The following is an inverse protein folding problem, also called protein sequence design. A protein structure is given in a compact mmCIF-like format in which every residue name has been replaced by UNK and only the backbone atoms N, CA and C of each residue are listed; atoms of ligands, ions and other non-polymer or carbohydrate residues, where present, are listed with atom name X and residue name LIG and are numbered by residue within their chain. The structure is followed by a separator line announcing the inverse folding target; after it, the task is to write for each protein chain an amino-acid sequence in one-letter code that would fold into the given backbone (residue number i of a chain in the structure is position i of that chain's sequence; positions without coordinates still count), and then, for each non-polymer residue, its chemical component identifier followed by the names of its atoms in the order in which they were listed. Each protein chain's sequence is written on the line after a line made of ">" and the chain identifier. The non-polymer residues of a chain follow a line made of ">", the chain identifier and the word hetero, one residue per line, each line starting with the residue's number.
data_IF_092527384238
#
_entry.id   IF_092527384238
#
_cell.length_a   1.000
_cell.length_b   1.000
_cell.length_c   1.000
_cell.angle_alpha   90.00
_cell.angle_beta   90.00
_cell.angle_gamma   90.00
#
_symmetry.space_group_name_H-M   'P 1'
#
loop_
_entity.id
_entity.type
_entity.pdbx_description
1 polymer ?
#
# COMPACT_ATOMS: atom_id res chain seq x y z
N UNK A 1 22.86 -67.30 19.61
CA UNK A 1 23.15 -66.62 18.83
C UNK A 1 22.15 -65.71 18.28
N UNK A 2 21.55 -64.45 19.15
CA UNK A 2 20.25 -63.75 18.28
C UNK A 2 20.88 -62.96 17.26
N UNK A 3 20.66 -62.30 16.51
CA UNK A 3 20.86 -61.95 15.63
C UNK A 3 19.85 -60.70 15.66
N UNK A 4 20.29 -59.06 16.44
CA UNK A 4 19.92 -57.73 15.99
C UNK A 4 19.89 -57.54 14.92
N UNK A 5 18.23 -57.08 14.23
CA UNK A 5 18.34 -56.04 12.67
C UNK A 5 17.68 -55.35 13.48
N UNK A 6 19.12 -54.29 13.24
CA UNK A 6 18.56 -52.42 12.99
C UNK A 6 17.59 -52.35 11.94
N UNK A 7 16.87 -51.77 12.34
CA UNK A 7 15.82 -50.96 11.33
C UNK A 7 16.09 -49.35 11.07
N UNK A 8 16.79 -48.74 10.43
CA UNK A 8 17.11 -48.08 9.77
C UNK A 8 16.13 -47.15 9.40
N UNK A 9 15.06 -46.09 10.35
CA UNK A 9 14.00 -45.27 9.65
C UNK A 9 14.43 -44.03 8.78
N UNK A 10 14.08 -43.97 7.57
CA UNK A 10 14.44 -43.05 6.64
C UNK A 10 13.20 -41.96 6.81
N UNK A 11 13.77 -40.89 7.60
CA UNK A 11 12.69 -40.01 7.74
C UNK A 11 12.96 -38.99 6.54
N UNK A 12 11.47 -38.79 5.54
CA UNK A 12 11.69 -37.30 4.35
C UNK A 12 11.81 -36.34 4.69
N UNK A 13 12.59 -35.61 4.52
CA UNK A 13 12.69 -33.88 4.62
C UNK A 13 11.96 -34.12 3.52
N UNK A 14 10.66 -33.39 4.43
CA UNK A 14 9.83 -32.73 3.42
C UNK A 14 10.23 -31.33 3.42
N UNK A 15 10.89 -30.40 2.86
CA UNK A 15 11.00 -29.26 2.44
C UNK A 15 9.89 -28.43 1.67
N UNK A 16 9.13 -27.96 2.26
CA UNK A 16 7.61 -27.70 2.20
C UNK A 16 7.66 -25.97 1.64
N UNK A 17 8.39 -25.70 0.40
CA UNK A 17 8.10 -24.51 0.81
C UNK A 17 6.80 -23.86 1.33
N UNK A 18 6.57 -22.75 2.33
CA UNK A 18 5.68 -22.10 2.53
C UNK A 18 5.55 -21.21 1.76
N UNK A 19 4.65 -21.08 1.11
CA UNK A 19 4.53 -19.95 0.25
C UNK A 19 3.68 -19.08 1.36
N UNK A 20 4.27 -18.15 2.33
CA UNK A 20 3.67 -17.11 3.13
C UNK A 20 2.96 -16.70 1.71
N UNK A 21 1.74 -16.84 1.90
CA UNK A 21 0.64 -15.47 1.19
C UNK A 21 0.48 -14.67 2.36
N UNK A 22 1.00 -13.79 2.73
CA UNK A 22 0.59 -12.80 4.10
C UNK A 22 -1.40 -12.25 3.98
N UNK A 23 -1.94 -12.97 3.98
CA UNK A 23 -2.99 -12.73 4.19
C UNK A 23 -3.36 -10.88 4.76
N UNK A 24 -4.81 -10.44 4.33
CA UNK A 24 -4.89 -9.38 4.43
C UNK A 24 -4.86 -8.81 6.71
N UNK A 25 -4.19 -8.04 6.63
CA UNK A 25 -4.55 -7.31 8.04
C UNK A 25 -5.20 -6.26 8.57
N UNK A 26 -5.51 -6.07 10.13
CA UNK A 26 -6.26 -5.30 10.35
C UNK A 26 -5.41 -4.18 10.87
N UNK A 27 -4.34 -4.15 10.57
CA UNK A 27 -3.48 -2.89 10.49
C UNK A 27 -3.74 -1.32 9.86
N UNK A 28 -4.61 -0.82 10.30
CA UNK A 28 -4.58 0.67 9.67
C UNK A 28 -3.12 1.30 9.56
N UNK A 29 -3.30 1.98 8.12
CA UNK A 29 -2.30 2.64 8.15
C UNK A 29 -2.58 4.02 8.07
N UNK A 30 -2.28 4.52 9.29
CA UNK A 30 -2.26 5.75 9.92
C UNK A 30 -1.21 6.83 9.92
N UNK A 31 -1.59 7.75 9.31
CA UNK A 31 -0.55 9.14 9.50
C UNK A 31 -0.09 9.66 10.28
N UNK A 32 -0.62 9.50 11.59
CA UNK A 32 0.10 10.36 13.01
C UNK A 32 1.18 9.41 13.19
N UNK A 33 2.22 10.34 13.42
CA UNK A 33 3.57 9.65 13.95
C UNK A 33 3.92 9.40 15.62
N UNK A 34 2.25 9.65 15.64
CA UNK A 34 2.32 9.26 17.41
C UNK A 34 0.96 8.35 17.59
N UNK A 35 1.10 7.13 16.84
CA UNK A 35 -0.04 6.09 17.02
C UNK A 35 -0.98 6.02 18.06
N UNK A 36 -1.66 4.97 18.24
CA UNK A 36 -2.05 4.40 19.52
C UNK A 36 -1.39 4.37 20.06
N UNK A 37 -1.20 3.61 21.63
CA UNK A 37 -0.54 3.26 22.38
C UNK A 37 -0.53 1.84 22.49
N UNK A 38 -1.36 1.23 21.49
CA UNK A 38 -1.21 -0.06 20.73
C UNK A 38 -0.47 -0.66 19.28
N UNK A 39 -0.22 0.96 18.43
CA UNK A 39 -0.05 1.02 17.34
C UNK A 39 1.43 2.48 17.03
N UNK A 40 2.15 2.22 18.09
CA UNK A 40 3.02 3.15 18.25
C UNK A 40 3.57 3.61 16.94
N UNK A 41 3.95 2.70 15.76
CA UNK A 41 4.73 2.81 14.56
C UNK A 41 3.38 2.81 13.60
N UNK A 42 2.72 3.19 13.53
CA UNK A 42 1.53 2.83 12.42
C UNK A 42 2.10 1.67 11.44
N UNK A 43 1.95 0.49 12.49
CA UNK A 43 2.37 -0.99 11.66
C UNK A 43 1.83 -1.05 10.09
N UNK A 44 0.59 -0.66 9.88
CA UNK A 44 0.36 -0.62 8.33
C UNK A 44 0.82 -0.05 7.46
N UNK A 45 1.60 1.21 7.94
CA UNK A 45 2.29 1.84 6.56
C UNK A 45 3.96 1.13 6.69
N UNK A 46 4.17 0.65 7.88
CA UNK A 46 5.21 0.00 8.17
C UNK A 46 5.75 -1.51 6.73
N UNK A 47 4.59 -1.67 7.38
CA UNK A 47 3.97 -3.29 6.66
C UNK A 47 4.60 -2.55 4.63
N UNK A 48 3.75 -1.87 4.34
CA UNK A 48 3.69 -1.19 3.10
C UNK A 48 4.73 -0.64 2.61
N UNK A 49 6.15 -0.06 3.77
CA UNK A 49 7.34 0.36 3.51
C UNK A 49 7.81 -0.85 2.64
N UNK A 50 7.90 -2.08 3.55
CA UNK A 50 8.54 -2.69 3.52
C UNK A 50 7.99 -3.73 2.24
N UNK A 51 6.84 -3.67 2.03
CA UNK A 51 6.27 -4.24 0.97
C UNK A 51 6.70 -4.16 -0.77
N UNK A 52 7.34 -2.70 -0.12
CA UNK A 52 7.46 -1.49 -1.59
C UNK A 52 9.10 -1.28 -1.67
N UNK A 53 10.17 -1.72 -1.22
CA UNK A 53 11.05 -1.00 -0.74
C UNK A 53 11.71 0.53 -1.50
N UNK A 54 11.27 0.26 -2.51
CA UNK A 54 11.93 1.61 -3.70
C UNK A 54 10.76 2.56 -3.57
N UNK A 55 9.48 2.47 -3.04
CA UNK A 55 8.36 3.85 -2.47
C UNK A 55 9.54 5.04 -1.68
N UNK A 56 9.67 5.88 -2.06
CA UNK A 56 10.16 7.34 -0.74
C UNK A 56 8.59 7.74 -0.37
N UNK A 57 7.65 7.56 -0.92
CA UNK A 57 6.05 8.12 -0.46
C UNK A 57 4.93 7.32 0.13
N UNK A 58 4.58 7.34 1.10
CA UNK A 58 3.28 5.97 1.34
C UNK A 58 2.20 6.40 1.76
N UNK A 59 0.81 6.12 1.16
CA UNK A 59 0.14 6.66 1.83
C UNK A 59 -0.92 6.26 2.93
N UNK A 60 -1.49 7.46 3.48
CA UNK A 60 -2.11 6.58 5.16
C UNK A 60 -3.06 7.55 5.00
N UNK A 61 -3.62 7.04 6.17
CA UNK A 61 -5.04 7.63 6.60
C UNK A 61 -4.55 8.32 7.88
N UNK A 62 -4.89 9.76 7.65
CA UNK A 62 -5.17 11.24 8.77
C UNK A 62 -6.66 10.94 9.24
N UNK A 63 -7.92 11.44 8.97
CA UNK A 63 -9.22 11.06 9.18
C UNK A 63 -10.34 11.24 7.93
N UNK A 64 -11.13 9.70 8.34
CA UNK A 64 -12.01 9.39 7.26
C UNK A 64 -12.91 10.50 8.13
N UNK A 65 -13.61 10.67 6.93
CA UNK A 65 -15.15 11.52 7.05
C UNK A 65 -16.08 10.30 7.75
N UNK A 66 -17.20 10.87 8.50
CA UNK A 66 -17.94 10.28 9.57
C UNK A 66 -19.10 9.29 8.42
N UNK A 67 -19.36 7.95 8.69
CA UNK A 67 -19.72 7.03 7.41
C UNK A 67 -18.32 5.94 6.60
N UNK A 68 -17.05 6.75 6.82
CA UNK A 68 -15.97 5.76 6.24
C UNK A 68 -15.46 5.27 7.19
N UNK A 69 -14.82 3.98 6.71
CA UNK A 69 -14.22 3.02 7.58
C UNK A 69 -13.06 2.24 6.66
N UNK A 70 -11.87 2.23 7.36
CA UNK A 70 -11.12 1.23 6.65
C UNK A 70 -11.60 -0.27 6.78
N UNK A 71 -11.19 -1.13 6.15
CA UNK A 71 -11.92 -2.41 5.60
C UNK A 71 -10.16 -3.58 6.28
N UNK A 72 -9.32 -3.15 5.68
CA UNK A 72 -8.03 -4.21 5.39
C UNK A 72 -7.14 -3.76 4.52
N UNK A 73 -5.48 -4.11 5.17
CA UNK A 73 -4.28 -3.99 4.11
C UNK A 73 -3.95 -5.27 3.56
N UNK A 74 -3.65 -5.41 2.38
CA UNK A 74 -3.17 -6.42 2.06
C UNK A 74 -1.89 -5.94 1.52
N UNK A 75 -0.74 -6.61 1.91
CA UNK A 75 0.82 -6.80 1.21
C UNK A 75 1.79 -7.69 1.10
N UNK A 76 2.41 -7.69 -0.15
CA UNK A 76 2.64 -8.51 -0.98
C UNK A 76 4.34 -7.98 -1.59
N UNK A 77 5.34 -8.87 -2.00
CA UNK A 77 6.14 -8.47 -2.78
C UNK A 77 5.69 -7.37 -3.77
N UNK A 78 6.37 -6.56 -3.60
CA UNK A 78 6.15 -5.11 -4.82
C UNK A 78 5.31 -4.31 -5.26
N UNK A 79 4.00 -4.47 -4.03
CA UNK A 79 2.40 -4.23 -3.73
C UNK A 79 2.13 -4.19 -2.40
N UNK A 80 1.46 -3.12 -2.28
CA UNK A 80 0.42 -2.87 -0.88
C UNK A 80 -0.55 -2.36 -0.91
N UNK A 81 -1.74 -2.31 -0.63
CA UNK A 81 -2.94 -1.86 -1.04
C UNK A 81 -4.01 -1.99 0.48
N UNK A 82 -4.85 -1.52 0.63
CA UNK A 82 -5.80 -1.45 1.23
C UNK A 82 -7.25 -0.77 0.76
N UNK A 83 -8.23 -1.03 1.64
CA UNK A 83 -9.67 -0.71 1.50
C UNK A 83 -10.65 0.39 2.14
N UNK A 84 -11.02 0.89 1.67
CA UNK A 84 -12.42 1.92 2.58
C UNK A 84 -13.32 1.75 1.82
N UNK A 85 -14.32 1.31 2.86
CA UNK A 85 -15.58 1.31 2.89
C UNK A 85 -16.51 2.71 3.20
N UNK A 86 -17.85 2.62 2.57
CA UNK A 86 -18.40 3.93 3.15
C UNK A 86 -19.87 3.37 3.17
N UNK A 87 -20.57 4.08 3.86
CA UNK A 87 -21.89 3.58 4.18
C UNK A 87 -22.84 3.59 3.31
N UNK A 88 -22.76 4.68 2.55
CA UNK A 88 -23.52 5.23 1.80
C UNK A 88 -23.00 4.97 0.47
N UNK A 89 -21.66 4.29 0.04
CA UNK A 89 -21.25 4.41 -1.57
C UNK A 89 -20.83 2.83 -1.75
N UNK A 90 -20.69 2.40 -0.76
CA UNK A 90 -20.89 0.72 -0.16
C UNK A 90 -19.26 0.29 0.08
N UNK A 91 -19.28 -1.41 -0.22
CA UNK A 91 -17.99 -1.68 0.40
C UNK A 91 -16.57 -1.31 -0.87
N UNK A 92 -15.11 -1.18 -0.42
CA UNK A 92 -14.52 -1.00 -1.55
C UNK A 92 -14.62 0.47 -2.25
N UNK A 93 -15.26 1.45 -1.76
CA UNK A 93 -15.60 2.51 -2.51
C UNK A 93 -14.60 3.34 -2.98
N UNK A 94 -13.61 2.83 -1.94
CA UNK A 94 -12.26 3.22 -2.54
C UNK A 94 -11.08 2.58 -2.46
N UNK A 95 -10.00 2.19 -2.99
CA UNK A 95 -8.92 1.28 -3.06
C UNK A 95 -7.52 1.95 -3.52
N UNK A 96 -6.98 2.22 -2.05
CA UNK A 96 -5.59 2.75 -1.97
C UNK A 96 -4.53 1.91 -2.19
N UNK A 97 -3.84 1.90 -3.29
CA UNK A 97 -2.30 1.04 -3.52
C UNK A 97 -0.74 2.00 -3.63
N UNK A 98 0.06 0.95 -3.31
CA UNK A 98 1.80 1.15 -3.31
C UNK A 98 1.74 0.57 -4.30
N UNK A 99 2.88 0.74 -5.51
CA UNK A 99 3.54 -0.21 -6.61
C UNK A 99 4.71 0.74 -6.68
N UNK A 100 5.92 -0.22 -7.37
CA UNK A 100 6.64 0.20 -8.02
C UNK A 100 6.89 1.80 -9.22
N UNK A 101 5.69 1.42 -9.63
CA UNK A 101 5.26 1.86 -10.96
C UNK A 101 3.88 1.92 -11.16
N UNK A 102 3.35 2.88 -12.06
CA UNK A 102 1.69 2.78 -12.44
C UNK A 102 1.95 2.88 -14.23
N UNK A 103 1.01 2.15 -14.36
CA UNK A 103 0.08 2.74 -15.95
C UNK A 103 -0.26 3.84 -15.69
N UNK A 104 -0.31 5.30 -16.18
CA UNK A 104 -1.01 6.30 -16.37
C UNK A 104 -1.20 6.74 -17.53
N UNK A 105 -1.22 5.37 -18.88
CA UNK A 105 -1.74 5.73 -19.86
C UNK A 105 -3.19 6.06 -20.20
N UNK A 106 -3.70 7.06 -21.06
CA UNK A 106 -4.92 7.42 -20.87
C UNK A 106 -5.46 8.65 -19.71
N UNK A 107 -4.55 9.06 -18.50
CA UNK A 107 -5.01 9.52 -18.12
C UNK A 107 -4.60 11.51 -18.08
N UNK A 108 -4.90 12.13 -17.54
CA UNK A 108 -4.49 13.70 -17.85
C UNK A 108 -3.76 14.21 -16.43
N UNK A 109 -2.47 14.44 -17.44
CA UNK A 109 -1.82 15.47 -16.05
C UNK A 109 -2.35 16.64 -15.45
N UNK A 110 -2.24 16.96 -14.02
CA UNK A 110 -2.53 17.82 -13.49
C UNK A 110 -1.80 18.25 -12.42
N UNK A 111 -1.94 19.36 -11.74
CA UNK A 111 -1.15 20.17 -10.45
C UNK A 111 -1.32 19.05 -9.48
N UNK A 112 0.33 18.58 -8.79
CA UNK A 112 -0.03 18.25 -7.59
C UNK A 112 -0.05 18.84 -6.20
N UNK A 113 -0.94 18.37 -5.71
CA UNK A 113 -0.59 18.97 -3.90
C UNK A 113 0.95 18.87 -3.21
N UNK A 114 1.12 17.01 -3.43
CA UNK A 114 2.55 16.69 -2.72
C UNK A 114 3.65 16.90 -3.34
N UNK A 115 4.67 18.06 -2.81
CA UNK A 115 6.05 17.76 -3.20
C UNK A 115 6.42 16.85 -3.83
N UNK A 116 6.66 16.73 -4.81
CA UNK A 116 8.32 15.68 -5.41
C UNK A 116 6.91 14.93 -6.08
N UNK A 117 5.91 14.98 -6.17
CA UNK A 117 5.25 13.98 -7.35
C UNK A 117 4.35 14.69 -8.47
N UNK A 118 4.09 13.84 -9.45
CA UNK A 118 3.12 14.11 -10.69
C UNK A 118 1.59 13.56 -10.37
N UNK A 119 0.68 14.53 -10.52
CA UNK A 119 -0.60 14.05 -10.13
C UNK A 119 -1.07 13.39 -11.64
N UNK A 120 -1.86 12.39 -12.32
CA UNK A 120 -3.02 12.38 -13.11
C UNK A 120 -4.08 11.98 -12.82
N UNK A 121 -5.04 11.96 -13.63
CA UNK A 121 -6.11 11.68 -13.05
C UNK A 121 -7.02 10.97 -14.35
N UNK A 122 -7.84 9.99 -14.00
CA UNK A 122 -8.28 8.98 -15.49
C UNK A 122 -9.90 8.97 -14.43
N UNK A 123 -10.67 9.80 -15.64
CA UNK A 123 -12.16 9.49 -15.50
C UNK A 123 -12.84 8.64 -15.95
N UNK A 124 -13.63 7.62 -15.34
CA UNK A 124 -14.23 6.89 -16.75
C UNK A 124 -15.67 6.85 -16.24
N UNK A 125 -16.09 6.78 -17.38
CA UNK A 125 -17.80 6.46 -17.89
C UNK A 125 -18.86 5.95 -17.11
N UNK A 126 -19.15 6.43 -15.97
CA UNK A 126 -20.17 5.74 -15.09
C UNK A 126 -21.64 5.87 -15.12
N UNK A 127 -22.74 4.84 -14.96
CA UNK A 127 -23.69 4.86 -15.46
C UNK A 127 -25.14 5.36 -14.89
N UNK A 128 -24.53 5.74 -13.30
CA UNK A 128 -24.56 6.48 -11.91
C UNK A 128 -23.45 6.61 -11.42
N UNK A 129 -23.23 7.63 -10.21
CA UNK A 129 -21.78 7.65 -9.26
C UNK A 129 -20.42 8.40 -10.11
N UNK A 130 -19.71 7.69 -9.36
CA UNK A 130 -18.37 8.31 -9.97
C UNK A 130 -17.41 6.95 -10.08
N UNK A 131 -16.66 6.96 -11.10
CA UNK A 131 -15.27 5.60 -11.48
C UNK A 131 -14.59 6.43 -11.79
N UNK A 132 -13.43 6.27 -11.36
CA UNK A 132 -11.88 7.07 -11.51
C UNK A 132 -10.48 6.65 -10.54
N UNK A 133 -9.36 6.68 -11.31
CA UNK A 133 -8.23 6.58 -10.67
C UNK A 133 -7.35 8.37 -10.85
N UNK A 134 -6.66 7.95 -9.59
CA UNK A 134 -5.88 9.45 -9.52
C UNK A 134 -4.56 8.41 -8.95
N UNK A 135 -3.88 9.06 -9.60
CA UNK A 135 -2.07 8.53 -9.67
C UNK A 135 -1.02 9.73 -8.85
N UNK A 136 -0.72 9.09 -7.86
CA UNK A 136 0.75 10.17 -7.33
C UNK A 136 1.92 9.48 -8.19
N UNK A 137 2.76 10.17 -8.77
CA UNK A 137 4.04 9.20 -9.72
C UNK A 137 4.85 10.26 -8.92
N UNK A 138 6.11 9.32 -8.24
CA UNK A 138 7.56 9.82 -7.59
C UNK A 138 8.58 8.54 -8.35
N UNK A 139 9.37 9.38 -7.95
CA UNK A 139 11.01 7.62 -8.25
C UNK A 139 10.80 7.18 -7.55
N UNK A 140 10.99 6.00 -8.06
CA UNK A 140 10.42 4.63 -6.71
C UNK A 140 9.42 4.02 -6.68
N UNK A 141 8.48 4.87 -7.19
CA UNK A 141 7.10 4.46 -6.83
C UNK A 141 5.47 5.15 -7.31
N UNK A 142 4.22 4.61 -6.91
CA UNK A 142 3.14 4.86 -8.00
C UNK A 142 2.42 4.91 -6.77
N UNK A 143 1.35 5.92 -6.11
CA UNK A 143 0.21 5.45 -5.19
C UNK A 143 -0.81 5.53 -6.39
N UNK A 144 -1.90 5.31 -6.01
CA UNK A 144 -3.06 4.99 -6.92
C UNK A 144 -4.42 4.90 -5.86
N UNK A 145 -5.34 5.96 -6.33
CA UNK A 145 -6.35 5.71 -5.39
C UNK A 145 -7.53 5.08 -6.69
N UNK A 146 -8.03 4.31 -6.39
CA UNK A 146 -9.11 3.56 -7.61
C UNK A 146 -10.42 4.17 -6.50
N UNK A 147 -11.17 4.89 -7.48
CA UNK A 147 -12.34 5.58 -6.79
C UNK A 147 -13.84 4.70 -7.41
N UNK A 148 -14.79 4.17 -6.44
CA UNK A 148 -16.38 3.60 -7.08
C UNK A 148 -17.31 3.78 -6.38
N UNK A 149 -17.70 5.17 -6.67
CA UNK A 149 -18.61 5.48 -5.95
C UNK A 149 -20.27 5.12 -6.28
N UNK A 150 -21.52 4.99 -5.74
CA UNK A 150 -22.22 4.34 -6.33
C UNK A 150 -23.73 5.03 -5.62
N UNK A 151 -23.41 6.18 -5.11
CA UNK A 151 -24.17 7.19 -4.80
C UNK A 151 -24.80 8.49 -5.81
N UNK A 152 -25.70 9.18 -5.84
CA UNK A 152 -26.41 9.64 -6.65
C UNK A 152 -25.51 11.40 -6.79
N UNK A 153 -25.15 11.10 -5.60
CA UNK A 153 -23.74 12.27 -5.11
C UNK A 153 -22.87 12.90 -5.75
N UNK A 154 -22.93 11.88 -7.22
CA UNK A 154 -21.68 12.43 -8.11
C UNK A 154 -20.30 12.34 -7.07
N UNK A 155 -19.30 13.04 -7.79
CA UNK A 155 -17.60 13.00 -7.07
C UNK A 155 -17.43 13.98 -5.65
N UNK A 156 -18.96 14.65 -4.74
CA UNK A 156 -18.90 15.14 -3.48
C UNK A 156 -18.08 14.22 -2.35
N UNK A 157 -18.64 13.08 -2.43
CA UNK A 157 -17.95 11.74 -1.33
C UNK A 157 -16.49 11.89 -1.44
N UNK A 158 -15.96 12.39 -2.68
CA UNK A 158 -14.28 11.63 -3.14
C UNK A 158 -13.56 12.69 -2.87
N UNK A 159 -13.85 14.03 -2.37
CA UNK A 159 -13.35 15.41 -2.09
C UNK A 159 -13.06 14.64 -0.24
N UNK A 160 -14.40 14.72 0.14
CA UNK A 160 -14.15 14.27 1.72
C UNK A 160 -13.40 13.52 2.01
N UNK A 161 -13.51 12.10 1.11
CA UNK A 161 -12.47 11.02 1.90
C UNK A 161 -11.33 11.21 1.19
N UNK A 162 -10.59 11.89 -0.11
CA UNK A 162 -9.13 12.40 -0.43
C UNK A 162 -8.36 13.21 0.74
N UNK A 163 -9.20 14.36 1.14
CA UNK A 163 -8.80 14.99 2.00
C UNK A 163 -8.58 14.36 3.68
N UNK A 164 -9.19 13.35 3.81
CA UNK A 164 -8.88 12.72 4.89
C UNK A 164 -7.41 11.65 4.31
N UNK A 165 -6.68 11.39 3.42
CA UNK A 165 -5.71 10.68 3.15
C UNK A 165 -4.42 11.59 3.25
N UNK A 166 -3.55 10.99 3.38
CA UNK A 166 -2.17 11.97 3.24
C UNK A 166 -1.20 10.84 3.15
N UNK A 167 -0.14 11.32 3.10
CA UNK A 167 1.28 10.89 2.63
C UNK A 167 2.18 10.74 4.06
N UNK A 168 3.10 9.83 3.68
CA UNK A 168 3.94 10.12 4.75
C UNK A 168 5.35 9.79 4.12
N UNK A 169 6.61 10.32 4.43
CA UNK A 169 7.84 9.88 3.67
C UNK A 169 8.32 8.77 4.39
N UNK A 170 8.94 7.70 3.58
CA UNK A 170 10.38 6.82 4.06
C UNK A 170 10.65 7.31 5.36
N UNK A 171 11.78 8.32 5.00
CA UNK A 171 12.89 8.68 6.51
C UNK A 171 11.86 9.15 7.02
N UNK A 172 10.74 10.07 7.05
CA UNK A 172 10.17 10.40 8.56
C UNK A 172 9.09 9.37 9.02
N UNK A 173 9.01 8.18 8.68
CA UNK A 173 8.60 6.59 9.09
C UNK A 173 9.84 6.08 9.29
N UNK A 174 10.88 6.04 9.27
CA UNK A 174 12.45 5.59 9.67
C UNK A 174 12.67 6.30 11.06
N UNK A 175 12.36 7.53 10.93
CA UNK A 175 12.69 8.30 12.44
C UNK A 175 11.58 7.85 13.41
N UNK A 176 10.27 7.48 12.94
CA UNK A 176 9.29 7.11 13.79
C UNK A 176 9.76 6.02 14.69
N UNK A 177 9.87 4.91 13.63
CA UNK A 177 10.33 3.33 14.41
C UNK A 177 11.47 3.44 15.14
N UNK A 178 12.31 4.90 14.30
CA UNK A 178 13.46 4.47 15.71
C UNK A 178 13.13 4.91 16.67
N UNK A 179 13.14 6.19 16.68
CA UNK A 179 12.86 6.88 18.01
C UNK A 179 11.01 6.04 19.11
N UNK A 180 10.73 5.86 18.36
CA UNK A 180 9.62 4.79 19.70
C UNK A 180 9.97 3.46 19.60
N UNK A 181 11.13 3.03 19.17
CA UNK A 181 11.76 1.79 19.42
C UNK A 181 13.08 2.06 20.47
N UNK A 182 12.99 2.85 20.84
CA UNK A 182 14.50 3.43 21.55
C UNK A 182 15.93 2.71 20.44
N UNK A 183 15.58 3.00 19.45
CA UNK A 183 16.22 2.45 18.31
C UNK A 183 16.83 0.79 18.16
N UNK A 184 15.89 0.29 18.83
CA UNK A 184 16.16 -0.94 18.89
C UNK A 184 15.62 -1.51 17.22
N UNK A 185 14.43 -1.00 16.21
CA UNK A 185 14.44 -1.14 15.47
C UNK A 185 14.53 -0.29 14.29
N UNK A 186 14.62 -0.48 12.87
CA UNK A 186 15.04 0.62 12.07
C UNK A 186 14.24 -0.08 10.97
N UNK A 187 13.99 1.37 9.90
CA UNK A 187 13.04 0.37 8.70
C UNK A 187 14.43 1.18 7.81
N UNK A 188 14.23 0.03 6.50
CA UNK A 188 15.44 -0.04 5.53
C UNK A 188 15.46 1.53 4.92
N UNK A 189 16.09 1.99 4.67
CA UNK A 189 15.92 2.88 3.56
C UNK A 189 15.70 2.75 2.12
N UNK A 190 15.24 3.93 1.46
CA UNK A 190 14.54 3.31 0.07
C UNK A 190 15.63 2.66 -0.67
N UNK A 191 15.25 1.71 -1.35
CA UNK A 191 16.15 1.04 -1.97
C UNK A 191 16.22 1.91 -3.30
N UNK A 192 17.21 1.21 -4.20
CA UNK A 192 17.84 2.38 -5.30
C UNK A 192 16.85 1.86 -6.52
N UNK A 193 16.23 2.72 -7.17
CA UNK A 193 15.56 2.47 -8.37
C UNK A 193 16.59 1.73 -9.62
N UNK A 194 15.83 0.85 -9.84
CA UNK A 194 16.77 -0.15 -10.65
C UNK A 194 16.13 0.47 -12.08
N UNK A 195 17.27 1.03 -13.23
CA UNK A 195 16.39 1.33 -14.24
C UNK A 195 15.78 0.30 -14.76
N UNK A 196 14.82 0.48 -15.88
CA UNK A 196 14.24 -1.04 -16.50
C UNK A 196 15.41 -1.05 -17.21
N UNK A 197 15.45 -2.51 -17.68
CA UNK A 197 16.50 -3.03 -18.71
C UNK A 197 16.03 -1.76 -20.00
N UNK A 198 17.18 -1.80 -20.60
CA UNK A 198 17.01 -0.70 -21.78
C UNK A 198 16.54 -1.79 -23.26
N UNK A 199 15.51 -1.78 -23.76
CA UNK A 199 14.74 -2.07 -24.41
C UNK A 199 15.84 -2.33 -25.96
N UNK A 200 16.63 -3.81 -25.79
CA UNK A 200 17.35 -3.70 -26.60
C UNK A 200 16.40 -3.97 -28.06
N UNK A 201 16.43 -2.84 -28.36
CA UNK A 201 15.60 -3.36 -29.82
C UNK A 201 16.81 -4.09 -31.55
N UNK A 202 16.29 -4.89 -30.98
CA UNK A 202 16.99 -5.94 -31.75
C UNK A 202 16.72 -4.89 -33.62
N UNK A 203 17.98 -4.73 -33.90
CA UNK A 203 18.03 -4.65 -35.37
C UNK A 203 18.05 -5.37 -36.39
#
# INVERSE_FOLDING_TARGET
>A
MKRLAVLACALPLLAGCVNVQLGGTDAEPTCDAGGTASDPYSAGVVLMAQSVPSASLLPCIGALPVGWSFERLDASDRSARFWLNSDREGRHAVRVAVNPDCDVRGATESASEQPGTRRYERVEPARSGYRGERYYVYPGGCITYHVELHGKTGAQPLTAVLDGLGFVTRDALRQMVHDYSDGRFELDPTAPVHPAPADSTHG
#
